data_IF_042989333684
#
_entry.id   IF_042989333684
#
_cell.length_a   1.000
_cell.length_b   1.000
_cell.length_c   1.000
_cell.angle_alpha   90.00
_cell.angle_beta   90.00
_cell.angle_gamma   90.00
#
_symmetry.space_group_name_H-M   'P 1'
#
loop_
_entity.id
_entity.type
_entity.pdbx_description
1 polymer ?
#
# COMPACT_ATOMS: atom_id res chain seq x y z
N UNK A 1 -24.04 6.56 -3.98
CA UNK A 1 -23.92 8.00 -4.95
C UNK A 1 -23.15 8.75 -3.22
N UNK A 2 -23.33 8.74 -2.39
CA UNK A 2 -23.00 10.06 -1.61
C UNK A 2 -21.16 9.82 -1.54
N UNK A 3 -20.62 8.58 -1.43
CA UNK A 3 -19.22 8.28 -1.54
C UNK A 3 -18.33 8.13 -3.05
N UNK A 4 -19.48 8.78 -3.91
CA UNK A 4 -18.81 8.69 -5.31
C UNK A 4 -17.70 9.72 -5.64
N UNK A 5 -17.28 10.56 -5.23
CA UNK A 5 -16.12 11.78 -5.21
C UNK A 5 -15.09 11.96 -3.87
N UNK A 6 -15.19 10.53 -2.66
CA UNK A 6 -14.93 10.19 -1.83
C UNK A 6 -13.35 9.33 -2.04
N UNK A 7 -12.46 9.32 -1.64
CA UNK A 7 -11.29 8.40 -1.46
C UNK A 7 -10.99 7.24 -0.60
N UNK A 8 -11.14 6.42 -0.73
CA UNK A 8 -10.88 5.16 0.07
C UNK A 8 -9.87 4.91 0.78
N UNK A 9 -9.85 5.05 1.46
CA UNK A 9 -8.18 4.83 2.31
C UNK A 9 -8.33 2.97 2.71
N UNK A 10 -7.62 1.82 2.40
CA UNK A 10 -7.49 0.36 3.00
C UNK A 10 -6.17 0.94 3.99
N UNK A 11 -6.12 0.40 5.11
CA UNK A 11 -4.56 0.35 5.71
C UNK A 11 -5.02 -1.01 6.37
N UNK A 12 -3.55 -1.44 5.85
CA UNK A 12 -3.12 -3.20 6.49
C UNK A 12 -1.59 -3.20 7.40
N UNK A 13 -1.18 -3.89 7.98
CA UNK A 13 0.05 -4.06 8.29
C UNK A 13 0.54 -5.40 7.83
N UNK A 14 2.04 -5.52 7.66
CA UNK A 14 2.48 -6.88 7.37
C UNK A 14 1.69 -7.78 6.36
N UNK A 15 1.51 -7.03 5.10
CA UNK A 15 0.86 -7.86 4.36
C UNK A 15 2.32 -7.45 2.67
N UNK A 16 3.08 -6.87 3.62
CA UNK A 16 4.21 -6.67 2.21
C UNK A 16 5.42 -6.53 2.93
N UNK A 17 6.52 -7.37 2.08
CA UNK A 17 8.08 -7.49 2.96
C UNK A 17 8.94 -6.30 2.54
N UNK A 18 9.53 -5.76 2.87
CA UNK A 18 10.88 -4.74 2.20
C UNK A 18 11.67 -5.54 2.37
N UNK A 19 13.13 -5.25 1.70
CA UNK A 19 14.28 -6.02 1.26
C UNK A 19 14.88 -6.94 2.85
N UNK A 20 14.66 -7.98 3.34
CA UNK A 20 15.14 -8.40 4.50
C UNK A 20 14.48 -9.10 5.32
N UNK A 21 12.89 -8.47 4.53
CA UNK A 21 11.61 -8.47 5.74
C UNK A 21 10.79 -9.96 5.60
N UNK A 22 9.95 -10.66 6.11
CA UNK A 22 9.30 -11.62 5.69
C UNK A 22 7.44 -11.19 5.72
N UNK A 23 6.58 -10.89 5.09
CA UNK A 23 5.28 -11.12 5.22
C UNK A 23 4.71 -11.75 6.44
N UNK A 24 4.07 -10.90 7.27
CA UNK A 24 4.06 -11.51 8.44
C UNK A 24 2.06 -11.50 8.49
N UNK A 25 1.26 -11.12 7.67
CA UNK A 25 -0.03 -11.18 7.66
C UNK A 25 -0.36 -11.46 6.06
N UNK A 26 -0.47 -12.57 6.06
CA UNK A 26 -1.10 -13.32 4.56
C UNK A 26 -2.55 -13.32 4.37
N UNK A 27 -3.50 -12.79 5.13
CA UNK A 27 -4.80 -12.41 5.35
C UNK A 27 -4.65 -11.44 4.41
N UNK A 28 -3.99 -9.84 5.31
CA UNK A 28 -3.85 -9.14 4.72
C UNK A 28 -3.05 -8.80 2.88
N UNK A 29 -1.85 -9.74 3.43
CA UNK A 29 -1.56 -9.33 1.72
C UNK A 29 -3.00 -10.67 0.83
N UNK A 30 -4.02 -10.96 1.00
CA UNK A 30 -4.87 -11.62 0.19
C UNK A 30 -5.77 -10.17 -0.17
N UNK A 31 -6.00 -9.23 0.86
CA UNK A 31 -6.62 -8.19 0.78
C UNK A 31 -5.56 -7.26 -0.23
N UNK A 32 -4.20 -6.95 -0.95
CA UNK A 32 -4.01 -6.06 -1.31
C UNK A 32 -4.28 -7.01 -3.20
N UNK A 33 -4.30 -7.92 -3.09
CA UNK A 33 -4.56 -8.55 -4.26
C UNK A 33 -6.10 -8.09 -4.74
N UNK A 34 -7.22 -7.93 -3.98
CA UNK A 34 -8.20 -7.37 -3.85
C UNK A 34 -8.46 -6.25 -4.49
N UNK A 35 -7.89 -5.18 -3.34
CA UNK A 35 -7.78 -4.09 -3.63
C UNK A 35 -7.21 -3.51 -5.24
N UNK A 36 -6.35 -3.90 -5.45
CA UNK A 36 -5.83 -3.86 -6.99
C UNK A 36 -6.98 -4.30 -8.15
N UNK A 37 -7.45 -4.70 -7.67
CA UNK A 37 -8.60 -5.33 -8.78
C UNK A 37 -9.72 -4.29 -9.15
N UNK A 38 -9.87 -3.97 -7.60
CA UNK A 38 -10.76 -2.26 -7.82
C UNK A 38 -10.25 -1.56 -8.16
N UNK A 39 -8.49 -0.84 -7.53
CA UNK A 39 -7.99 -0.28 -8.31
C UNK A 39 -8.29 0.22 -10.13
N UNK A 40 -7.94 -1.10 -10.73
CA UNK A 40 -7.62 -1.00 -12.24
C UNK A 40 -9.05 -1.07 -12.65
N UNK A 41 -10.32 -1.07 -11.72
CA UNK A 41 -11.69 -0.86 -12.15
C UNK A 41 -12.15 0.74 -12.14
N UNK A 42 -11.51 1.23 -11.11
CA UNK A 42 -12.20 2.32 -10.79
C UNK A 42 -10.51 3.52 -9.92
N UNK A 43 -9.68 3.75 -11.26
CA UNK A 43 -8.86 4.17 -10.94
C UNK A 43 -8.74 5.67 -9.98
N UNK A 44 -7.88 6.09 -9.28
CA UNK A 44 -7.94 7.16 -7.94
C UNK A 44 -8.43 7.08 -6.76
N UNK A 45 -9.33 5.97 -6.72
CA UNK A 45 -10.75 5.74 -5.85
C UNK A 45 -10.00 5.30 -4.95
N UNK A 46 -9.47 4.37 -4.41
CA UNK A 46 -8.42 3.45 -3.35
C UNK A 46 -7.36 3.69 -3.33
N UNK A 47 -6.66 4.42 -2.15
CA UNK A 47 -5.70 3.98 -1.67
C UNK A 47 -5.45 3.01 -0.79
N UNK A 48 -4.01 2.10 -1.02
CA UNK A 48 -3.99 1.01 -0.18
C UNK A 48 -2.45 1.28 0.29
N UNK A 49 -2.44 1.20 1.96
CA UNK A 49 -1.08 1.77 2.51
C UNK A 49 -1.00 0.73 3.25
N UNK A 50 0.44 -0.25 3.54
CA UNK A 50 0.57 -0.95 4.32
C UNK A 50 1.33 -0.47 5.59
N UNK A 51 1.08 -0.17 7.19
CA UNK A 51 1.98 0.04 7.80
C UNK A 51 1.46 -0.04 8.73
N UNK A 52 2.50 -0.67 10.12
CA UNK A 52 1.75 -0.63 11.30
C UNK A 52 1.18 0.86 11.70
N UNK A 53 0.12 0.22 12.46
CA UNK A 53 -1.03 0.72 12.80
C UNK A 53 -1.02 1.61 13.93
N UNK A 54 0.19 2.12 14.17
CA UNK A 54 0.82 3.03 15.48
C UNK A 54 0.86 4.52 14.95
N UNK A 55 0.69 5.62 16.06
CA UNK A 55 -0.06 7.04 15.47
C UNK A 55 1.08 7.62 14.46
N UNK A 56 2.15 7.30 14.44
CA UNK A 56 3.13 7.89 13.45
C UNK A 56 2.92 7.42 12.29
N UNK A 57 2.49 6.42 11.29
CA UNK A 57 1.92 6.18 10.26
C UNK A 57 0.31 6.77 10.03
N UNK A 58 -0.70 6.69 10.84
CA UNK A 58 -1.81 7.50 10.84
C UNK A 58 -1.13 9.65 10.51
N UNK A 59 -0.19 9.92 11.22
CA UNK A 59 -0.05 11.21 10.95
C UNK A 59 0.13 11.26 9.65
N UNK A 60 1.05 10.41 8.80
CA UNK A 60 1.73 10.51 7.34
C UNK A 60 0.40 10.42 6.38
N UNK A 61 -0.99 9.78 6.51
CA UNK A 61 -1.96 9.38 5.58
C UNK A 61 -2.43 10.77 5.10
N UNK A 62 -2.66 12.05 5.69
CA UNK A 62 -3.25 13.38 4.94
C UNK A 62 -1.76 13.35 3.86
N UNK A 63 -0.48 13.00 3.67
CA UNK A 63 0.20 13.15 3.06
C UNK A 63 0.70 12.42 2.11
N UNK A 64 0.27 11.11 2.14
CA UNK A 64 -0.06 10.14 1.40
C UNK A 64 -0.71 10.11 0.18
N UNK A 65 -2.15 10.37 0.93
CA UNK A 65 -2.90 10.95 -0.17
C UNK A 65 -2.98 11.74 -0.98
N UNK A 66 -2.26 12.61 -0.70
CA UNK A 66 -1.71 14.40 -1.80
C UNK A 66 -0.63 13.53 -2.79
N UNK A 67 0.32 12.45 -2.51
CA UNK A 67 0.67 11.56 -3.66
C UNK A 67 0.41 11.13 -4.94
N UNK A 68 -0.81 11.24 -4.82
CA UNK A 68 -1.78 10.58 -6.01
C UNK A 68 -1.08 8.88 -6.32
N UNK A 69 -0.49 8.23 -5.69
CA UNK A 69 -0.11 6.60 -5.97
C UNK A 69 -1.25 5.52 -5.67
N UNK A 70 -1.67 4.57 -6.16
CA UNK A 70 -2.34 3.34 -5.75
C UNK A 70 -1.93 2.75 -4.72
N UNK A 71 -0.72 2.52 -4.32
CA UNK A 71 -0.04 1.70 -2.98
C UNK A 71 1.20 2.33 -2.61
N UNK A 72 0.74 2.11 -1.08
CA UNK A 72 2.36 2.47 -0.38
C UNK A 72 2.56 1.83 0.93
N UNK A 73 3.78 1.35 1.10
CA UNK A 73 4.36 0.66 2.52
C UNK A 73 4.95 2.01 3.45
N UNK A 74 4.59 2.37 4.43
CA UNK A 74 5.14 3.02 5.96
C UNK A 74 5.59 2.17 6.61
N UNK A 75 7.14 2.28 6.44
CA UNK A 75 8.11 1.77 7.76
C UNK A 75 8.93 3.32 8.21
N UNK A 76 8.80 3.10 9.76
CA UNK A 76 9.88 4.17 11.11
C UNK A 76 9.40 5.40 10.28
N UNK A 77 8.23 5.88 10.10
CA UNK A 77 7.61 7.13 9.49
C UNK A 77 7.93 7.58 8.07
N UNK A 78 8.80 6.73 7.12
CA UNK A 78 9.14 6.87 5.52
C UNK A 78 8.34 6.31 4.86
N UNK A 79 7.52 7.13 3.88
CA UNK A 79 6.56 6.36 2.82
C UNK A 79 7.42 5.68 1.60
N UNK A 80 7.36 4.68 1.56
CA UNK A 80 7.90 4.05 -0.07
C UNK A 80 6.87 3.56 -0.94
N UNK A 81 7.47 3.58 -1.99
CA UNK A 81 6.50 3.50 -3.14
C UNK A 81 6.92 2.25 -3.96
N UNK A 82 5.88 1.33 -4.57
CA UNK A 82 6.20 0.06 -5.22
C UNK A 82 6.28 0.36 -6.53
N UNK A 83 7.70 -0.02 -7.22
CA UNK A 83 7.71 0.29 -8.22
C UNK A 83 8.24 -1.14 -8.65
N UNK A 84 7.94 -1.64 -10.15
CA UNK A 84 8.50 -2.84 -10.93
C UNK A 84 10.46 -2.09 -11.32
N UNK A 85 10.99 -3.38 -11.13
CA UNK A 85 12.04 -3.17 -11.33
C UNK A 85 12.41 -4.67 -12.31
N UNK A 86 13.14 -4.45 -13.52
CA UNK A 86 13.80 -5.82 -14.05
C UNK A 86 14.52 -6.27 -13.01
N UNK A 87 14.15 -7.93 -12.73
CA UNK A 87 15.15 -8.89 -11.76
C UNK A 87 16.15 -8.66 -12.65
N UNK A 88 17.50 -8.64 -12.06
CA UNK A 88 18.71 -9.14 -12.38
C UNK A 88 18.64 -10.41 -12.30
N UNK A 89 19.30 -11.58 -13.61
CA UNK A 89 19.37 -12.71 -13.69
C UNK A 89 20.56 -13.23 -12.69
N UNK A 90 19.82 -13.73 -11.54
CA UNK A 90 20.54 -14.36 -10.29
C UNK A 90 22.06 -15.02 -11.07
N UNK A 91 23.15 -15.08 -10.64
CA UNK A 91 24.14 -16.20 -10.97
C UNK A 91 24.34 -17.50 -10.09
N UNK A 92 23.34 -18.05 -11.17
CA UNK A 92 23.43 -20.03 -10.72
C UNK A 92 24.27 -20.09 -9.51
#
# INVERSE_FOLDING_TARGET
>A
ERLRTSRLVVLTGGAVALPGEDVSDLGAAAVHGLIRSAQSEEPGRLLLVDGDAEPDALDLLPRIVGLNESSVAVRGGTALLPRLARADRGED
#
